data_IF_483642978942
#
_entry.id   IF_483642978942
#
_cell.length_a   1.000
_cell.length_b   1.000
_cell.length_c   1.000
_cell.angle_alpha   90.00
_cell.angle_beta   90.00
_cell.angle_gamma   90.00
#
_symmetry.space_group_name_H-M   'P 1'
#
loop_
_entity.id
_entity.type
_entity.pdbx_description
1 polymer ?
#
# COMPACT_ATOMS: atom_id res chain seq x y z
N UNK A 1 72.31 21.16 -9.30
CA UNK A 1 71.42 21.32 -8.88
C UNK A 1 70.80 22.06 -7.49
N UNK A 2 70.33 23.43 -7.80
CA UNK A 2 70.41 24.32 -6.75
C UNK A 2 69.60 23.81 -5.60
N UNK A 3 69.97 23.86 -4.38
CA UNK A 3 68.82 23.11 -2.71
C UNK A 3 67.39 23.78 -3.08
N UNK A 4 66.99 24.57 -3.86
CA UNK A 4 65.79 25.34 -4.12
C UNK A 4 64.60 24.36 -5.30
N UNK A 5 65.44 23.97 -5.98
CA UNK A 5 64.57 22.80 -7.29
C UNK A 5 64.47 21.81 -6.92
N UNK A 6 65.33 21.24 -5.64
CA UNK A 6 65.08 19.77 -4.93
C UNK A 6 64.05 19.98 -4.17
N UNK A 7 63.50 20.81 -3.62
CA UNK A 7 62.51 21.44 -2.61
C UNK A 7 61.45 21.45 -3.25
N UNK A 8 61.43 22.06 -4.55
CA UNK A 8 60.18 22.34 -4.90
C UNK A 8 60.16 20.90 -5.75
N UNK A 9 61.03 20.07 -6.49
CA UNK A 9 60.51 18.79 -6.86
C UNK A 9 59.96 17.94 -6.16
N UNK A 10 60.37 18.14 -4.66
CA UNK A 10 60.18 17.18 -3.40
C UNK A 10 58.11 17.51 -2.82
N UNK A 11 58.22 19.15 -3.14
CA UNK A 11 56.66 19.69 -3.12
C UNK A 11 55.37 19.18 -4.11
N UNK A 12 56.28 19.15 -5.50
CA UNK A 12 55.44 18.53 -6.39
C UNK A 12 55.23 17.14 -6.38
N UNK A 13 56.46 16.55 -6.12
CA UNK A 13 56.26 15.09 -6.11
C UNK A 13 54.66 14.63 -5.12
N UNK A 14 55.14 15.42 -3.37
CA UNK A 14 54.29 14.90 -2.08
C UNK A 14 53.05 15.89 -2.80
N UNK A 15 52.94 16.53 -3.39
CA UNK A 15 51.17 17.10 -3.87
C UNK A 15 50.24 16.00 -4.63
N UNK A 16 51.39 15.51 -5.53
CA UNK A 16 50.81 14.46 -6.62
C UNK A 16 50.75 13.15 -5.55
N UNK A 17 51.41 13.22 -4.52
CA UNK A 17 51.40 12.13 -4.19
C UNK A 17 49.68 12.22 -3.48
N UNK A 18 49.30 13.29 -2.57
CA UNK A 18 48.50 13.61 -2.04
C UNK A 18 47.15 13.56 -2.95
N UNK A 19 47.31 13.91 -4.00
CA UNK A 19 45.84 14.07 -5.09
C UNK A 19 45.63 12.97 -5.52
N UNK A 20 46.67 11.82 -5.34
CA UNK A 20 46.46 10.25 -5.91
C UNK A 20 45.87 10.09 -4.12
N UNK A 21 46.31 9.48 -3.29
CA UNK A 21 45.87 9.41 -2.21
C UNK A 21 43.95 9.46 -1.75
N UNK A 22 44.17 10.96 -2.01
CA UNK A 22 42.87 12.11 -2.54
C UNK A 22 41.95 11.16 -3.22
N UNK A 23 42.59 10.99 -4.58
CA UNK A 23 41.45 10.26 -5.27
C UNK A 23 40.83 8.61 -5.09
N UNK A 24 42.25 8.31 -5.05
CA UNK A 24 41.82 6.51 -3.71
C UNK A 24 40.57 6.58 -2.97
N UNK A 25 40.44 7.42 -2.34
CA UNK A 25 39.86 7.50 -1.04
C UNK A 25 38.60 7.90 -1.31
N UNK A 26 38.51 8.61 -2.62
CA UNK A 26 37.35 9.16 -2.92
C UNK A 26 36.52 8.06 -3.93
N UNK A 27 37.39 7.18 -4.35
CA UNK A 27 36.99 5.98 -5.43
C UNK A 27 36.94 4.90 -4.43
N UNK A 28 37.30 5.15 -3.44
CA UNK A 28 37.32 3.84 -2.15
C UNK A 28 36.00 3.92 -1.45
N UNK A 29 35.60 5.31 -0.98
CA UNK A 29 34.26 5.75 -0.34
C UNK A 29 33.11 5.41 -1.38
N UNK A 30 33.29 5.64 -3.03
CA UNK A 30 32.17 5.53 -3.83
C UNK A 30 32.14 3.85 -4.11
N UNK A 31 33.31 2.83 -3.50
CA UNK A 31 33.09 1.29 -3.73
C UNK A 31 32.55 0.65 -2.76
N UNK A 32 32.55 1.31 -1.45
CA UNK A 32 31.99 0.84 -0.14
C UNK A 32 30.63 1.29 0.46
N UNK A 33 29.46 1.89 -0.38
CA UNK A 33 28.41 1.86 -0.47
C UNK A 33 27.74 0.88 0.15
N UNK A 34 27.57 0.60 1.69
CA UNK A 34 26.48 -0.55 2.23
C UNK A 34 25.52 -0.95 1.67
N UNK A 35 25.62 -1.54 0.70
CA UNK A 35 23.74 -2.29 0.37
C UNK A 35 23.40 -2.63 1.25
N UNK A 36 21.90 -2.07 1.83
CA UNK A 36 20.70 -2.56 2.44
C UNK A 36 20.10 -3.56 2.02
N UNK A 37 20.06 -4.81 2.48
CA UNK A 37 18.77 -5.40 2.33
C UNK A 37 17.50 -5.29 2.77
N UNK A 38 16.06 -5.37 2.29
CA UNK A 38 14.96 -4.94 2.53
C UNK A 38 13.86 -5.95 2.64
N UNK A 39 13.23 -6.75 3.77
CA UNK A 39 12.33 -7.63 3.14
C UNK A 39 10.82 -6.92 3.00
N UNK A 40 10.15 -7.64 2.07
CA UNK A 40 8.61 -6.82 1.96
C UNK A 40 7.68 -7.70 2.21
N UNK A 41 7.00 -7.39 3.37
CA UNK A 41 6.41 -8.57 4.13
C UNK A 41 4.75 -8.54 3.76
N UNK A 42 3.69 -8.75 2.60
CA UNK A 42 2.14 -8.58 2.44
C UNK A 42 1.60 -9.54 2.66
N UNK A 43 0.30 -9.74 2.31
CA UNK A 43 -0.43 -10.57 2.80
C UNK A 43 -0.69 -11.19 1.21
N UNK A 44 -0.48 -12.38 0.80
CA UNK A 44 -0.70 -13.15 -0.47
C UNK A 44 0.23 -12.49 -0.79
N UNK A 45 1.67 -12.78 -1.16
CA UNK A 45 2.57 -12.23 -1.93
C UNK A 45 2.43 -12.01 -3.23
N UNK A 46 1.80 -13.19 -3.36
CA UNK A 46 1.80 -13.65 -5.33
C UNK A 46 0.26 -12.69 -6.25
N UNK A 47 -0.41 -12.20 -5.28
CA UNK A 47 -1.31 -11.56 -5.76
C UNK A 47 -1.02 -10.39 -6.62
N UNK A 48 -1.79 -10.24 -7.47
CA UNK A 48 -1.88 -9.45 -8.83
C UNK A 48 -1.75 -7.80 -8.06
N UNK A 49 -2.74 -7.69 -7.02
CA UNK A 49 -2.74 -6.44 -6.57
C UNK A 49 -1.23 -5.63 -6.19
N UNK A 50 -0.42 -6.47 -5.82
CA UNK A 50 0.71 -6.22 -5.47
C UNK A 50 1.63 -5.52 -7.20
N UNK A 51 1.34 -6.04 -8.40
CA UNK A 51 2.03 -5.47 -9.04
C UNK A 51 2.41 -4.54 -9.42
N UNK A 52 1.46 -2.99 -9.25
CA UNK A 52 1.83 -1.41 -9.29
C UNK A 52 2.90 -1.22 -8.31
N UNK A 53 2.63 -1.89 -7.03
CA UNK A 53 3.08 -1.56 -5.63
C UNK A 53 4.42 -2.20 -5.77
N UNK A 54 4.76 -3.23 -6.35
CA UNK A 54 6.03 -4.00 -6.05
C UNK A 54 6.76 -2.92 -7.46
N UNK A 55 6.50 -2.54 -8.56
CA UNK A 55 7.56 -1.55 -9.37
C UNK A 55 7.66 -0.28 -9.24
N UNK A 56 7.12 0.14 -8.10
CA UNK A 56 6.85 1.19 -7.28
C UNK A 56 8.40 1.01 -6.66
N UNK A 57 8.04 -0.09 -5.60
CA UNK A 57 9.02 -0.35 -4.39
C UNK A 57 10.42 -0.49 -5.78
N UNK A 58 10.49 -1.74 -6.43
CA UNK A 58 11.90 -1.67 -7.61
C UNK A 58 12.71 -0.34 -8.22
N UNK A 59 11.78 0.49 -8.39
CA UNK A 59 12.01 1.56 -9.35
C UNK A 59 13.12 2.67 -7.54
N UNK A 60 12.50 2.77 -6.54
CA UNK A 60 12.84 3.21 -5.44
C UNK A 60 14.32 2.38 -4.78
N UNK A 61 14.23 0.86 -5.10
CA UNK A 61 15.08 -0.07 -5.00
C UNK A 61 16.25 0.83 -5.80
N UNK A 62 16.19 0.97 -6.90
CA UNK A 62 17.31 1.17 -8.04
C UNK A 62 17.45 2.40 -7.64
N UNK A 63 16.64 3.26 -7.11
CA UNK A 63 17.37 4.89 -7.45
C UNK A 63 18.16 4.86 -6.06
N UNK A 64 17.87 4.46 -4.80
CA UNK A 64 18.01 4.26 -3.76
C UNK A 64 18.90 3.03 -3.35
N UNK A 65 19.78 2.17 -3.87
CA UNK A 65 20.79 1.44 -3.87
C UNK A 65 20.32 0.14 -3.05
N UNK A 66 19.33 0.09 -2.62
CA UNK A 66 18.28 -1.11 -1.77
C UNK A 66 18.62 -2.38 -2.65
N UNK A 67 18.67 -3.61 -1.33
CA UNK A 67 18.07 -4.92 -2.15
C UNK A 67 16.68 -5.02 -1.65
N UNK A 68 16.19 -5.55 -2.43
CA UNK A 68 14.31 -5.93 -2.18
C UNK A 68 14.44 -7.53 -1.95
N UNK A 69 13.95 -8.06 -1.01
CA UNK A 69 13.79 -9.45 -0.89
C UNK A 69 11.55 -9.45 -0.93
N UNK A 70 10.96 -10.05 -1.79
CA UNK A 70 9.40 -10.60 -1.59
C UNK A 70 9.65 -11.88 -0.66
N UNK A 71 8.93 -11.83 0.34
CA UNK A 71 8.84 -12.96 1.27
C UNK A 71 7.47 -13.32 0.73
N UNK A 72 7.78 -14.80 0.80
CA UNK A 72 6.78 -15.41 -0.04
C UNK A 72 5.82 -15.58 1.28
N UNK A 73 4.39 -15.27 1.14
CA UNK A 73 3.47 -15.49 2.15
C UNK A 73 2.03 -16.29 1.33
N UNK A 74 1.43 -16.87 1.88
CA UNK A 74 -0.18 -17.03 1.61
C UNK A 74 -0.60 -16.07 1.75
N UNK A 75 -2.08 -16.50 1.96
CA UNK A 75 -2.97 -15.67 2.66
C UNK A 75 -2.88 -15.34 3.56
N UNK A 76 -3.08 -14.83 4.75
CA UNK A 76 -2.91 -14.09 6.41
C UNK A 76 -3.69 -14.50 7.03
N UNK A 77 -3.64 -15.26 7.86
CA UNK A 77 -4.85 -15.67 9.07
C UNK A 77 -5.00 -15.45 10.36
N UNK A 78 -4.01 -15.20 10.99
CA UNK A 78 -3.87 -14.46 12.20
C UNK A 78 -2.34 -13.77 12.16
N UNK A 79 -2.53 -13.34 13.95
CA UNK A 79 -1.45 -12.17 13.59
C UNK A 79 -0.02 -12.77 13.99
N UNK A 80 0.21 -13.92 14.60
CA UNK A 80 1.42 -14.60 14.76
C UNK A 80 2.36 -14.96 13.30
N UNK A 81 1.24 -15.34 12.48
CA UNK A 81 2.25 -15.82 11.29
C UNK A 81 2.97 -14.69 10.45
N UNK A 82 2.30 -13.81 10.25
CA UNK A 82 3.32 -12.25 9.74
C UNK A 82 4.20 -12.16 10.58
N UNK A 83 4.44 -11.89 12.08
CA UNK A 83 5.31 -11.85 12.83
C UNK A 83 6.53 -13.01 13.13
N UNK A 84 6.23 -14.07 12.84
CA UNK A 84 7.05 -14.91 12.83
C UNK A 84 7.99 -15.11 11.57
N UNK A 85 7.07 -14.23 10.21
CA UNK A 85 8.48 -14.12 9.21
C UNK A 85 9.03 -13.13 9.35
N UNK A 86 8.29 -11.48 10.06
CA UNK A 86 9.33 -10.72 10.24
C UNK A 86 10.50 -11.22 10.66
N UNK A 87 10.21 -12.25 12.10
CA UNK A 87 11.72 -11.94 12.90
C UNK A 87 12.27 -13.22 12.10
N UNK A 88 12.15 -14.21 11.63
CA UNK A 88 13.03 -15.14 10.47
C UNK A 88 14.12 -14.26 9.37
N UNK A 89 12.95 -13.68 8.85
CA UNK A 89 13.50 -12.22 7.64
C UNK A 89 14.74 -11.85 8.23
N UNK A 90 14.46 -11.20 9.71
CA UNK A 90 15.84 -10.10 9.95
C UNK A 90 16.97 -11.13 11.23
N UNK A 91 16.34 -12.48 11.13
CA UNK A 91 17.34 -13.54 11.47
C UNK A 91 18.69 -14.09 10.26
N UNK A 92 17.76 -13.53 9.03
CA UNK A 92 18.33 -14.44 7.83
C UNK A 92 19.48 -12.88 7.58
N UNK A 93 19.46 -11.78 8.36
CA UNK A 93 20.32 -10.75 8.02
C UNK A 93 20.03 -9.35 7.08
N UNK A 94 18.79 -9.52 6.66
CA UNK A 94 18.34 -8.75 6.42
C UNK A 94 18.22 -7.03 7.15
N UNK A 95 18.34 -5.85 6.74
CA UNK A 95 18.38 -4.72 7.26
C UNK A 95 17.44 -4.48 7.62
N UNK A 96 16.14 -4.37 7.23
CA UNK A 96 14.81 -3.46 7.56
C UNK A 96 13.67 -4.57 6.64
N UNK A 97 12.80 -4.30 7.73
CA UNK A 97 11.06 -4.73 7.05
C UNK A 97 10.14 -3.47 6.65
N UNK A 98 9.86 -3.88 5.50
CA UNK A 98 8.67 -3.14 5.11
C UNK A 98 7.44 -4.22 4.84
N UNK A 99 6.53 -3.58 6.00
CA UNK A 99 5.32 -4.33 6.41
C UNK A 99 3.84 -3.94 6.25
N UNK A 100 2.88 -5.22 6.13
CA UNK A 100 1.59 -4.92 6.04
C UNK A 100 0.76 -5.79 7.03
N UNK A 101 0.41 -5.16 7.74
CA UNK A 101 0.04 -5.85 9.35
C UNK A 101 -1.65 -6.27 8.94
N UNK A 102 -1.32 -7.38 9.34
CA UNK A 102 -2.62 -8.58 9.10
C UNK A 102 -3.99 -7.72 10.22
N UNK A 103 -3.45 -7.43 11.35
CA UNK A 103 -4.02 -7.17 12.71
C UNK A 103 -3.46 -6.01 13.05
N UNK A 104 -4.35 -4.77 13.24
CA UNK A 104 -3.96 -3.25 13.89
C UNK A 104 -3.67 -3.21 15.83
N UNK A 105 -4.63 -4.08 16.23
CA UNK A 105 -4.33 -4.15 17.29
C UNK A 105 -3.84 -5.83 18.01
N UNK A 106 -3.41 -4.98 19.29
CA UNK A 106 -2.37 -6.14 20.08
C UNK A 106 -1.57 -7.21 19.22
N UNK A 107 -0.66 -6.06 18.59
CA UNK A 107 0.54 -6.72 17.73
C UNK A 107 1.78 -5.65 18.35
N UNK A 108 1.43 -4.67 19.01
CA UNK A 108 2.56 -3.72 19.34
C UNK A 108 3.67 -4.13 20.16
N UNK A 109 3.45 -5.02 21.34
CA UNK A 109 4.42 -5.32 22.18
C UNK A 109 5.36 -6.53 21.31
N UNK A 110 4.57 -7.42 20.81
CA UNK A 110 5.30 -8.41 19.99
C UNK A 110 5.94 -7.49 18.83
N UNK A 111 5.61 -6.67 18.09
CA UNK A 111 6.28 -6.46 16.63
C UNK A 111 7.85 -5.21 17.51
N UNK A 112 7.13 -4.76 18.59
CA UNK A 112 8.75 -4.02 19.21
C UNK A 112 9.21 -4.92 19.54
N UNK A 113 9.22 -6.10 20.62
CA UNK A 113 10.51 -7.20 20.28
C UNK A 113 11.06 -7.61 19.56
N UNK A 114 10.24 -7.71 18.13
CA UNK A 114 11.17 -8.23 17.08
C UNK A 114 11.73 -7.16 16.32
N UNK A 115 11.42 -5.88 15.87
CA UNK A 115 11.59 -4.94 14.96
C UNK A 115 12.11 -3.77 15.64
N UNK A 116 12.54 -2.81 15.81
CA UNK A 116 13.02 -1.63 15.81
C UNK A 116 12.28 -0.56 14.97
N UNK A 117 11.87 0.56 15.72
CA UNK A 117 10.98 1.48 14.56
C UNK A 117 12.30 2.22 13.77
N UNK A 118 13.18 2.23 13.79
CA UNK A 118 14.37 2.98 12.69
C UNK A 118 14.09 1.47 11.66
N UNK A 119 14.33 -0.06 11.47
CA UNK A 119 14.37 -0.61 10.74
C UNK A 119 12.70 -1.57 10.29
N UNK A 120 11.96 -0.44 10.67
CA UNK A 120 10.39 -0.94 10.13
C UNK A 120 10.05 0.35 9.58
N UNK A 121 8.82 -0.15 8.13
CA UNK A 121 8.26 0.78 7.65
C UNK A 121 6.56 0.07 7.76
N UNK A 122 5.37 0.31 8.23
CA UNK A 122 4.10 0.32 7.93
C UNK A 122 3.85 0.44 6.47
N UNK A 123 2.94 -0.73 5.76
CA UNK A 123 2.75 -0.10 4.56
C UNK A 123 1.09 -0.21 4.70
N UNK A 124 0.20 0.63 3.66
CA UNK A 124 -1.25 0.71 3.58
C UNK A 124 -2.01 0.81 5.19
N UNK A 125 -1.56 0.32 6.61
CA UNK A 125 -2.31 0.30 7.28
C UNK A 125 -1.48 0.29 9.01
N UNK A 126 -1.50 1.10 9.54
CA UNK A 126 -1.36 1.85 10.80
C UNK A 126 -1.93 0.44 12.36
N UNK A 127 -1.10 0.57 12.91
CA UNK A 127 -1.06 0.32 14.34
C UNK A 127 -2.07 0.89 15.56
N UNK A 128 -2.22 -0.05 16.71
CA UNK A 128 -2.62 0.94 17.20
C UNK A 128 -1.78 0.86 18.68
N UNK A 129 -1.27 1.90 19.48
CA UNK A 129 -1.90 3.26 19.32
C UNK A 129 -1.09 3.29 17.98
N UNK A 130 -1.71 4.04 16.84
CA UNK A 130 -1.07 5.21 15.52
C UNK A 130 -0.26 5.84 15.93
N UNK A 131 0.73 6.22 14.77
CA UNK A 131 2.27 6.87 14.43
C UNK A 131 3.23 6.28 15.53
N UNK A 132 3.43 5.00 15.94
CA UNK A 132 4.30 4.44 16.71
C UNK A 132 5.32 3.92 15.89
N UNK A 133 4.68 3.32 15.20
CA UNK A 133 5.43 2.97 13.55
C UNK A 133 5.03 4.36 12.69
N UNK A 134 6.12 4.33 12.06
CA UNK A 134 5.88 4.92 10.86
C UNK A 134 5.13 4.08 9.37
N UNK A 135 4.01 4.85 8.93
CA UNK A 135 3.32 4.01 8.11
C UNK A 135 3.30 4.78 6.79
N UNK A 136 3.18 3.87 6.12
CA UNK A 136 3.07 4.98 4.17
C UNK A 136 1.81 4.12 3.70
N UNK A 137 0.45 5.33 3.16
CA UNK A 137 -0.44 4.74 2.91
C UNK A 137 -1.29 5.72 2.33
N UNK A 138 -2.76 5.94 2.02
CA UNK A 138 -3.44 6.79 1.79
C UNK A 138 -4.11 7.17 3.01
N UNK A 139 -4.81 8.23 3.26
CA UNK A 139 -5.62 8.58 4.17
C UNK A 139 -6.73 7.80 4.14
N UNK A 140 -7.26 6.72 4.52
CA UNK A 140 -8.01 5.49 4.51
C UNK A 140 -9.58 5.99 4.79
N UNK A 141 -9.62 7.12 6.49
CA UNK A 141 -10.69 7.91 6.10
C UNK A 141 -11.31 8.33 5.09
N UNK A 142 -10.43 8.92 4.35
CA UNK A 142 -10.71 9.68 3.62
C UNK A 142 -11.62 9.33 2.70
N UNK A 143 -10.83 8.26 2.15
CA UNK A 143 -11.07 7.06 0.67
C UNK A 143 -12.49 6.71 1.24
N UNK A 144 -13.02 6.01 2.39
CA UNK A 144 -14.73 5.70 2.70
C UNK A 144 -15.50 7.48 2.18
N UNK A 145 -15.15 7.99 2.68
CA UNK A 145 -15.76 9.83 2.59
C UNK A 145 -15.53 9.93 1.23
N UNK A 146 -14.98 9.23 0.59
CA UNK A 146 -14.87 9.74 -1.36
C UNK A 146 -15.47 8.76 -1.71
N UNK A 147 -16.16 7.85 -1.21
CA UNK A 147 -16.78 6.84 -1.82
C UNK A 147 -18.53 7.35 -1.64
N UNK A 148 -18.74 8.08 -0.17
CA UNK A 148 -19.67 8.46 0.36
C UNK A 148 -20.30 9.18 -0.86
N UNK A 149 -18.99 10.43 -1.20
CA UNK A 149 -19.34 11.76 -2.11
C UNK A 149 -19.45 10.73 -3.38
N UNK A 150 -19.45 10.06 -4.28
CA UNK A 150 -19.20 9.40 -5.41
C UNK A 150 -21.08 9.10 -4.95
N UNK A 151 -21.58 8.72 -4.41
CA UNK A 151 -22.99 7.98 -4.08
C UNK A 151 -23.78 9.43 -4.14
N UNK A 152 -23.46 10.32 -3.44
CA UNK A 152 -24.19 11.66 -2.95
C UNK A 152 -24.23 11.84 -4.38
N UNK A 153 -23.21 12.29 -5.28
CA UNK A 153 -23.21 12.70 -6.92
C UNK A 153 -24.08 11.92 -7.44
N UNK A 154 -24.34 10.58 -7.40
CA UNK A 154 -25.06 9.79 -8.50
C UNK A 154 -26.20 9.69 -8.18
N UNK A 155 -26.66 9.87 -7.14
CA UNK A 155 -28.27 9.63 -6.59
C UNK A 155 -28.73 10.91 -6.16
N UNK A 156 -27.92 11.61 -5.72
CA UNK A 156 -28.78 12.71 -5.33
C UNK A 156 -29.63 12.40 -3.88
N UNK A 157 -30.68 13.42 -4.52
CA UNK A 157 -31.78 12.87 -3.05
C UNK A 157 -32.61 11.29 -3.23
N UNK A 158 -31.98 11.21 -4.18
CA UNK A 158 -32.61 9.31 -4.47
C UNK A 158 -31.77 8.52 -3.62
N UNK A 159 -30.41 8.81 -2.83
CA UNK A 159 -30.02 8.35 -1.94
C UNK A 159 -30.93 7.97 -0.80
N UNK A 160 -31.53 8.75 -0.64
CA UNK A 160 -32.37 8.59 0.91
C UNK A 160 -33.33 6.73 0.39
N UNK A 161 -33.44 6.37 1.53
CA UNK A 161 -34.40 5.11 1.79
C UNK A 161 -33.73 3.86 0.83
N UNK A 162 -32.46 4.33 -0.13
CA UNK A 162 -31.93 3.21 -0.90
C UNK A 162 -31.00 2.39 0.35
N UNK A 163 -30.72 1.23 0.48
CA UNK A 163 -30.08 0.01 0.87
C UNK A 163 -28.78 -0.53 0.15
N UNK A 164 -27.77 0.25 1.36
CA UNK A 164 -26.58 -0.37 0.61
C UNK A 164 -25.84 -1.71 1.30
N UNK A 165 -24.99 -2.24 1.20
CA UNK A 165 -24.72 -3.44 1.90
C UNK A 165 -23.19 -2.95 1.66
N UNK A 166 -22.25 -3.53 2.11
CA UNK A 166 -20.76 -3.28 2.50
C UNK A 166 -20.08 -4.44 2.71
N UNK A 167 -18.81 -4.27 1.68
CA UNK A 167 -17.90 -5.84 1.83
C UNK A 167 -16.75 -4.77 2.29
N UNK A 168 -16.52 -5.04 3.48
CA UNK A 168 -15.33 -4.63 4.36
C UNK A 168 -14.04 -5.57 4.31
N UNK A 169 -13.65 -6.58 4.67
CA UNK A 169 -12.59 -7.37 4.21
C UNK A 169 -12.45 -7.52 5.84
N UNK A 170 -10.91 -7.31 5.99
CA UNK A 170 -10.06 -7.85 7.29
C UNK A 170 -10.55 -6.01 8.63
N UNK A 171 -11.53 -6.12 8.82
CA UNK A 171 -11.72 -5.29 9.43
C UNK A 171 -10.99 -5.21 10.87
N UNK A 172 -9.45 -6.63 10.90
CA UNK A 172 -8.54 -6.21 12.11
C UNK A 172 -7.78 -5.20 11.83
N UNK A 173 -7.47 -4.66 10.28
CA UNK A 173 -6.37 -3.80 9.94
C UNK A 173 -7.53 -1.95 10.58
N UNK A 174 -7.00 -1.34 10.79
CA UNK A 174 -7.05 -0.35 10.69
C UNK A 174 -7.38 0.45 9.75
N UNK A 175 -6.83 0.32 8.83
CA UNK A 175 -7.54 0.99 7.60
C UNK A 175 -8.62 0.77 6.84
N UNK A 176 -9.19 -0.66 7.26
CA UNK A 176 -10.25 -0.99 6.66
C UNK A 176 -11.50 -0.85 7.78
N UNK A 177 -11.01 -0.22 8.93
CA UNK A 177 -11.75 0.20 9.98
C UNK A 177 -12.55 1.77 9.90
N UNK A 178 -11.16 2.37 9.26
CA UNK A 178 -11.13 3.46 8.54
C UNK A 178 -11.86 4.28 7.85
N UNK A 179 -11.39 2.89 6.82
CA UNK A 179 -12.66 3.42 5.69
C UNK A 179 -13.82 3.23 5.59
N UNK A 180 -14.40 2.21 6.24
CA UNK A 180 -16.19 1.91 6.76
C UNK A 180 -16.54 3.30 7.58
N UNK A 181 -15.44 3.76 8.44
CA UNK A 181 -16.02 5.01 9.22
C UNK A 181 -16.12 6.06 8.46
N UNK A 182 -15.14 6.40 7.59
CA UNK A 182 -15.35 7.04 6.78
C UNK A 182 -16.72 7.17 5.50
N UNK A 183 -17.21 6.31 5.44
CA UNK A 183 -18.06 5.98 4.48
C UNK A 183 -19.61 6.46 5.47
N UNK A 184 -19.60 5.81 6.76
CA UNK A 184 -20.49 6.17 6.98
C UNK A 184 -20.64 7.94 7.82
N UNK A 185 -20.17 8.07 8.08
CA UNK A 185 -19.67 9.60 8.17
C UNK A 185 -20.14 10.22 7.14
N UNK A 186 -19.84 10.19 6.10
CA UNK A 186 -20.38 10.46 4.67
C UNK A 186 -21.55 10.41 4.08
N UNK A 187 -22.45 9.13 4.50
CA UNK A 187 -23.59 8.63 4.34
C UNK A 187 -24.83 9.58 5.71
N UNK A 188 -24.23 10.27 6.80
CA UNK A 188 -24.89 11.08 7.39
C UNK A 188 -26.08 11.78 6.89
N UNK A 189 -27.14 11.45 7.16
CA UNK A 189 -27.86 12.69 7.20
C UNK A 189 -28.52 12.27 5.73
N UNK A 190 -28.06 11.57 5.01
CA UNK A 190 -28.55 11.11 3.15
C UNK A 190 -29.88 9.84 3.64
N UNK A 191 -30.34 9.71 4.69
CA UNK A 191 -31.28 9.00 4.59
C UNK A 191 -31.20 7.44 4.05
N UNK A 192 -30.13 7.13 3.03
CA UNK A 192 -29.31 5.76 3.20
C UNK A 192 -29.26 5.04 4.33
N UNK A 193 -29.71 3.53 4.15
CA UNK A 193 -29.71 2.51 4.89
C UNK A 193 -28.59 1.31 5.02
N UNK A 194 -27.48 1.39 5.71
CA UNK A 194 -26.91 0.13 5.39
C UNK A 194 -27.05 -0.75 6.13
N UNK A 195 -27.84 -1.90 4.89
CA UNK A 195 -28.96 -3.19 5.45
C UNK A 195 -28.03 -3.81 6.28
N UNK A 196 -26.30 -4.48 5.52
CA UNK A 196 -25.58 -4.93 6.10
C UNK A 196 -24.28 -4.76 5.79
N UNK A 197 -23.25 -5.49 6.62
CA UNK A 197 -21.99 -5.46 6.66
C UNK A 197 -21.09 -6.44 6.72
N UNK A 198 -20.51 -6.93 5.92
CA UNK A 198 -19.52 -8.23 5.98
C UNK A 198 -18.47 -7.75 5.61
N UNK A 199 -18.09 -8.32 7.35
CA UNK A 199 -16.46 -8.31 7.68
C UNK A 199 -16.17 -9.66 7.89
N UNK A 200 -14.88 -9.85 7.37
CA UNK A 200 -13.90 -11.21 6.89
C UNK A 200 -12.68 -11.16 8.08
N UNK A 201 -12.87 -11.78 9.33
CA UNK A 201 -11.63 -11.86 9.95
C UNK A 201 -11.09 -12.97 9.93
N UNK A 202 -10.97 -13.45 9.39
CA UNK A 202 -10.09 -14.71 8.93
C UNK A 202 -10.02 -15.71 7.39
N UNK A 203 -9.52 -16.56 7.54
CA UNK A 203 -9.22 -17.88 6.03
C UNK A 203 -10.70 -18.05 5.05
N UNK A 204 -11.20 -17.51 5.17
CA UNK A 204 -12.49 -18.42 4.25
C UNK A 204 -13.12 -16.87 3.38
N UNK A 205 -12.55 -17.03 2.29
CA UNK A 205 -13.04 -16.52 0.75
C UNK A 205 -14.18 -17.48 1.29
N UNK A 206 -15.22 -16.57 1.82
CA UNK A 206 -16.61 -17.60 1.63
C UNK A 206 -17.90 -17.04 1.01
N UNK A 207 -17.68 -17.25 -0.32
CA UNK A 207 -18.74 -17.01 -1.27
C UNK A 207 -20.34 -16.91 -0.92
N UNK A 208 -20.55 -18.43 0.24
CA UNK A 208 -21.64 -18.37 0.95
C UNK A 208 -21.94 -17.33 1.48
N UNK A 209 -20.93 -16.61 2.38
CA UNK A 209 -21.30 -15.48 3.21
C UNK A 209 -21.74 -14.01 1.82
N UNK A 210 -21.10 -13.79 0.70
CA UNK A 210 -21.73 -13.24 -0.30
C UNK A 210 -22.71 -13.21 -0.73
N UNK A 211 -23.28 -14.17 -1.14
CA UNK A 211 -24.08 -14.86 -1.50
C UNK A 211 -25.77 -14.61 -0.12
N UNK A 212 -25.78 -14.92 1.05
CA UNK A 212 -26.17 -14.26 2.18
C UNK A 212 -26.49 -13.14 2.15
N UNK A 213 -25.39 -12.42 2.03
CA UNK A 213 -25.54 -10.97 1.91
C UNK A 213 -26.35 -10.19 0.90
N UNK A 214 -25.86 -11.10 -0.52
CA UNK A 214 -26.73 -10.46 -1.89
C UNK A 214 -28.23 -11.03 -1.55
N UNK A 215 -28.47 -11.73 -1.43
CA UNK A 215 -30.31 -12.22 -1.09
C UNK A 215 -30.73 -11.01 -0.26
N UNK A 216 -29.67 -10.82 0.61
CA UNK A 216 -30.71 -9.23 1.59
C UNK A 216 -30.81 -8.37 0.87
N UNK A 217 -30.98 -8.01 -0.86
CA UNK A 217 -30.96 -7.39 -1.67
C UNK A 217 -30.68 -5.91 -1.36
N UNK A 218 -29.77 -5.49 -1.52
CA UNK A 218 -28.88 -3.61 -1.47
C UNK A 218 -28.97 -3.23 -2.80
N UNK A 219 -29.64 -2.21 -2.77
CA UNK A 219 -29.66 -1.55 -4.06
C UNK A 219 -28.68 -0.96 -4.31
N UNK A 220 -27.46 -0.84 -3.75
CA UNK A 220 -26.18 -0.11 -3.73
C UNK A 220 -25.60 -1.19 -3.07
N UNK A 221 -23.87 -2.08 -3.33
CA UNK A 221 -22.92 -2.88 -3.07
C UNK A 221 -22.02 -1.96 -2.48
N UNK A 222 -21.04 -1.72 -1.60
CA UNK A 222 -19.63 -1.46 -1.65
C UNK A 222 -18.60 -2.14 -0.98
N UNK A 223 -17.43 -2.12 -1.55
CA UNK A 223 -16.19 -3.35 -1.46
C UNK A 223 -15.13 -1.88 -0.72
N UNK A 224 -14.59 -2.52 0.61
CA UNK A 224 -14.05 -1.51 1.18
C UNK A 224 -12.32 -1.61 0.60
N UNK A 225 -11.84 -2.71 0.03
CA UNK A 225 -10.69 -3.08 -0.33
C UNK A 225 -10.70 -3.72 -1.94
N UNK A 226 -9.38 -4.04 -2.53
CA UNK A 226 -9.51 -4.64 -3.69
C UNK A 226 -10.00 -6.08 -3.81
N UNK A 227 -9.48 -6.90 -2.70
CA UNK A 227 -9.77 -8.19 -2.58
C UNK A 227 -11.46 -8.28 -2.50
N UNK A 228 -11.82 -7.46 -1.74
CA UNK A 228 -13.19 -7.54 -1.76
C UNK A 228 -14.33 -7.09 -3.37
N UNK A 229 -13.29 -6.15 -3.78
CA UNK A 229 -14.24 -6.06 -4.46
C UNK A 229 -14.35 -6.63 -5.84
N UNK A 230 -12.45 -7.41 -5.85
CA UNK A 230 -12.57 -8.73 -6.68
C UNK A 230 -13.62 -9.54 -6.77
N UNK A 231 -14.46 -10.15 -5.32
CA UNK A 231 -15.18 -10.87 -5.19
C UNK A 231 -16.37 -10.27 -5.52
N UNK A 232 -16.79 -8.92 -5.16
CA UNK A 232 -18.13 -8.96 -5.74
C UNK A 232 -18.53 -9.06 -7.09
N UNK A 233 -17.30 -8.56 -8.12
CA UNK A 233 -17.55 -8.73 -9.53
C UNK A 233 -17.53 -10.52 -9.48
N UNK A 234 -16.79 -10.98 -9.22
CA UNK A 234 -16.75 -12.93 -9.34
C UNK A 234 -18.26 -13.05 -9.44
N UNK A 235 -18.92 -12.42 -7.98
CA UNK A 235 -20.39 -13.53 -7.69
C UNK A 235 -21.90 -12.63 -8.87
N UNK A 236 -20.85 -11.33 -8.92
CA UNK A 236 -22.32 -10.57 -10.21
C UNK A 236 -22.35 -11.47 -11.31
N UNK A 237 -20.86 -11.65 -11.91
CA UNK A 237 -20.19 -12.28 -13.16
C UNK A 237 -21.19 -13.60 -13.37
N UNK A 238 -20.88 -14.19 -12.31
CA UNK A 238 -21.37 -15.67 -11.97
C UNK A 238 -22.60 -15.80 -11.58
N UNK A 239 -23.20 -15.02 -11.64
CA UNK A 239 -24.89 -14.88 -11.23
C UNK A 239 -25.42 -13.88 -12.50
N UNK A 240 -24.94 -13.21 -13.69
CA UNK A 240 -25.15 -12.55 -14.52
C UNK A 240 -25.98 -11.23 -13.85
N UNK A 241 -25.29 -10.63 -12.90
CA UNK A 241 -26.58 -9.51 -12.55
C UNK A 241 -25.44 -8.21 -13.42
N UNK A 242 -26.00 -7.21 -13.51
CA UNK A 242 -25.52 -6.30 -14.30
C UNK A 242 -25.69 -5.02 -13.43
N UNK A 243 -25.09 -3.51 -14.03
CA UNK A 243 -24.89 -2.10 -13.11
C UNK A 243 -26.52 -1.85 -13.25
N UNK A 244 -27.34 -2.22 -13.66
CA UNK A 244 -29.33 -2.09 -13.32
C UNK A 244 -29.80 -2.33 -12.20
N UNK A 245 -29.31 -3.53 -11.84
CA UNK A 245 -29.64 -4.80 -10.41
C UNK A 245 -29.03 -4.52 -9.76
N UNK A 246 -28.06 -3.80 -9.37
CA UNK A 246 -27.40 -3.22 -8.32
C UNK A 246 -26.15 -2.44 -8.33
N UNK A 247 -26.22 -0.90 -8.01
CA UNK A 247 -24.85 -0.33 -8.41
C UNK A 247 -23.67 -0.47 -7.83
N UNK A 248 -23.10 -0.82 -8.26
CA UNK A 248 -21.39 -1.17 -7.64
C UNK A 248 -20.23 -0.39 -7.94
N UNK A 249 -19.61 0.25 -6.01
CA UNK A 249 -18.56 0.70 -6.27
C UNK A 249 -17.65 0.27 -5.02
N UNK A 250 -16.03 0.44 -5.57
CA UNK A 250 -15.31 -0.19 -4.56
C UNK A 250 -13.69 0.65 -4.53
N UNK A 251 -13.15 -0.17 -3.33
CA UNK A 251 -11.01 0.15 -3.54
C UNK A 251 -10.81 -0.62 -4.29
N UNK A 252 -9.57 -0.37 -5.33
CA UNK A 252 -8.88 -1.08 -5.95
C UNK A 252 -8.28 -0.90 -7.02
N UNK A 253 -7.06 -1.54 -7.79
CA UNK A 253 -6.62 -0.68 -9.30
C UNK A 253 -6.51 -2.24 -9.40
N UNK A 254 -6.21 -3.36 -9.13
CA UNK A 254 -5.80 -4.55 -9.94
C UNK A 254 -6.68 -4.62 -11.12
N UNK A 255 -5.68 -5.33 -12.48
CA UNK A 255 -6.34 -5.22 -13.80
C UNK A 255 -8.16 -5.74 -13.97
N UNK A 256 -7.91 -6.70 -13.08
CA UNK A 256 -9.32 -7.56 -12.97
C UNK A 256 -10.44 -6.12 -12.55
N UNK A 257 -10.45 -5.92 -11.60
CA UNK A 257 -11.32 -4.38 -11.18
C UNK A 257 -11.39 -3.62 -11.93
N UNK A 258 -10.53 -2.94 -12.60
CA UNK A 258 -10.18 -2.14 -13.82
C UNK A 258 -10.88 -2.33 -15.21
N UNK A 259 -10.69 -3.77 -15.25
CA UNK A 259 -11.35 -4.51 -16.67
C UNK A 259 -12.62 -4.81 -16.24
N UNK A 260 -13.62 -5.13 -14.68
CA UNK A 260 -15.24 -4.91 -14.86
C UNK A 260 -15.67 -3.23 -14.27
N UNK A 261 -14.44 -2.22 -14.65
CA UNK A 261 -15.16 -0.91 -13.98
C UNK A 261 -15.21 -0.40 -16.13
N UNK A 262 -14.37 -0.75 -16.67
CA UNK A 262 -14.41 -0.40 -18.18
C UNK A 262 -15.92 -1.00 -18.88
N UNK A 263 -15.88 -2.26 -18.63
CA UNK A 263 -17.27 -2.85 -19.05
C UNK A 263 -18.48 -2.32 -18.31
N UNK A 264 -18.15 -1.78 -17.13
CA UNK A 264 -19.83 -0.76 -16.63
C UNK A 264 -20.40 -1.71 -15.74
N UNK A 265 -19.92 -3.04 -15.24
CA UNK A 265 -20.31 -3.73 -13.56
C UNK A 265 -20.02 -2.59 -12.42
N UNK A 266 -18.55 -1.91 -12.71
CA UNK A 266 -18.45 -1.20 -11.61
C UNK A 266 -18.72 0.12 -11.97
N UNK A 267 -19.63 1.19 -10.92
CA UNK A 267 -19.86 2.45 -11.51
C UNK A 267 -18.73 3.33 -11.42
N UNK A 268 -17.95 3.13 -10.21
CA UNK A 268 -16.92 4.29 -9.73
C UNK A 268 -15.92 3.10 -8.75
N UNK A 269 -14.18 3.14 -9.12
CA UNK A 269 -13.57 2.93 -8.53
C UNK A 269 -12.62 3.76 -7.56
N UNK A 270 -12.46 3.95 -6.25
CA UNK A 270 -11.63 4.38 -5.48
C UNK A 270 -10.31 3.82 -5.48
N UNK A 271 -8.97 4.34 -6.41
CA UNK A 271 -7.73 3.58 -6.75
C UNK A 271 -6.68 4.00 -5.75
N UNK A 272 -6.12 3.64 -5.06
CA UNK A 272 -5.03 4.05 -4.36
C UNK A 272 -4.02 4.24 -5.05
N UNK A 273 -2.84 5.22 -5.48
CA UNK A 273 -1.49 5.47 -5.94
C UNK A 273 -0.55 4.38 -5.24
N UNK A 274 -0.82 3.06 -5.70
CA UNK A 274 -0.01 1.54 -5.07
C UNK A 274 1.10 2.09 -5.53
N UNK A 275 2.13 2.89 -7.11
CA UNK A 275 3.37 2.61 -7.49
C UNK A 275 3.80 3.96 -6.49
N UNK A 276 3.10 4.83 -6.19
CA UNK A 276 3.83 5.88 -4.98
C UNK A 276 3.88 5.21 -3.64
N UNK A 277 2.86 4.67 -3.44
CA UNK A 277 2.74 3.98 -2.24
C UNK A 277 4.24 3.14 -1.88
N UNK A 278 4.27 1.95 -2.33
CA UNK A 278 5.63 1.45 -3.08
C UNK A 278 6.94 2.41 -3.05
N UNK A 279 7.08 3.31 -3.86
CA UNK A 279 8.22 4.19 -3.88
C UNK A 279 8.54 4.63 -2.74
N UNK A 280 7.75 5.53 -2.25
CA UNK A 280 7.74 5.86 -1.09
C UNK A 280 8.45 5.47 0.20
N UNK A 281 7.75 3.94 0.38
CA UNK A 281 7.90 3.09 1.64
C UNK A 281 9.21 2.23 1.52
N UNK A 282 9.83 2.47 0.66
CA UNK A 282 11.50 1.86 -0.08
C UNK A 282 12.13 3.06 0.12
N UNK A 283 11.70 4.51 -0.20
CA UNK A 283 12.53 6.00 0.05
C UNK A 283 12.83 5.80 1.70
N UNK A 284 11.62 5.89 2.27
CA UNK A 284 11.81 6.27 3.72
C UNK A 284 12.57 5.66 4.71
N UNK A 285 12.13 3.86 3.99
CA UNK A 285 13.15 3.03 4.67
C UNK A 285 14.45 2.90 4.33
N UNK A 286 14.95 3.46 3.04
CA UNK A 286 16.12 3.88 2.97
C UNK A 286 17.06 5.18 3.98
N UNK A 287 16.05 5.57 3.98
CA UNK A 287 16.16 7.44 5.41
C UNK A 287 16.82 6.74 6.41
N UNK A 288 15.64 5.57 6.78
CA UNK A 288 15.83 5.17 8.15
C UNK A 288 16.95 4.37 8.55
N UNK A 289 17.56 3.61 7.47
CA UNK A 289 18.33 2.70 7.46
C UNK A 289 19.76 3.62 7.22
N UNK A 290 19.65 4.64 6.54
CA UNK A 290 20.99 5.32 6.42
C UNK A 290 21.75 6.39 7.97
N UNK A 291 20.02 6.84 8.32
CA UNK A 291 20.33 7.80 9.43
C UNK A 291 20.15 7.21 10.73
N UNK A 292 19.63 6.03 11.03
CA UNK A 292 19.25 5.34 12.16
C UNK A 292 17.99 6.23 12.44
N UNK A 293 17.25 6.68 11.32
CA UNK A 293 16.05 7.53 12.07
C UNK A 293 14.35 6.78 12.70
N UNK A 294 13.89 7.18 13.97
CA UNK A 294 12.70 6.15 14.55
C UNK A 294 11.49 7.18 14.03
N UNK A 295 11.95 8.54 14.34
CA UNK A 295 10.85 9.38 14.70
C UNK A 295 10.73 9.93 13.50
N UNK A 296 10.30 9.35 12.44
CA UNK A 296 9.50 10.02 11.18
C UNK A 296 7.91 10.16 11.18
N UNK A 297 7.27 11.37 10.90
CA UNK A 297 5.71 11.08 10.38
C UNK A 297 5.19 10.61 9.21
N UNK A 298 4.37 9.83 9.23
CA UNK A 298 3.42 8.91 8.37
C UNK A 298 3.29 9.82 7.14
N UNK A 299 3.67 9.00 6.00
CA UNK A 299 3.67 9.53 4.84
C UNK A 299 1.96 8.92 3.94
N UNK A 300 1.47 10.16 3.83
CA UNK A 300 0.19 10.11 2.71
C UNK A 300 0.42 9.94 1.61
N UNK A 301 0.00 8.90 0.96
CA UNK A 301 -0.20 8.93 -0.64
C UNK A 301 -1.58 9.22 -1.27
N UNK A 302 -1.99 9.59 -2.72
CA UNK A 302 -2.56 9.86 -3.40
C UNK A 302 -3.65 8.55 -3.66
N UNK A 303 -4.75 8.89 -4.26
CA UNK A 303 -5.65 7.84 -4.82
C UNK A 303 -6.46 8.67 -5.89
N UNK A 304 -6.76 8.21 -6.94
CA UNK A 304 -7.61 8.48 -7.86
C UNK A 304 -9.15 8.02 -7.69
N UNK A 305 -10.06 8.81 -8.15
CA UNK A 305 -11.66 8.88 -8.31
C UNK A 305 -12.02 7.99 -9.46
N UNK A 306 -12.39 7.12 -10.28
CA UNK A 306 -12.09 6.66 -11.84
C UNK A 306 -13.46 5.86 -11.98
N UNK A 307 -14.02 6.50 -13.11
CA UNK A 307 -15.32 5.41 -14.09
C UNK A 307 -14.98 5.45 -15.36
N UNK A 308 -16.06 5.14 -16.03
CA UNK A 308 -15.94 4.69 -17.60
C UNK A 308 -15.84 5.93 -18.64
N UNK A 309 -15.71 7.14 -17.39
CA UNK A 309 -15.72 8.81 -18.85
C UNK A 309 -14.27 8.79 -18.40
N UNK A 310 -13.30 8.74 -17.21
CA UNK A 310 -11.91 9.05 -17.13
C UNK A 310 -11.13 8.21 -16.92
N UNK A 311 -11.68 6.97 -17.26
CA UNK A 311 -10.50 5.62 -17.15
C UNK A 311 -9.36 5.56 -18.25
N UNK A 312 -9.44 6.72 -19.59
CA UNK A 312 -8.22 6.69 -20.16
C UNK A 312 -7.62 7.94 -20.44
N UNK A 313 -7.99 8.71 -19.32
CA UNK A 313 -7.48 9.80 -19.40
C UNK A 313 -6.03 9.93 -19.35
N UNK A 314 -5.07 10.44 -19.31
CA UNK A 314 -3.71 10.09 -19.47
C UNK A 314 -2.92 9.90 -18.11
N UNK A 315 -3.47 11.12 -17.39
CA UNK A 315 -2.90 11.04 -15.99
C UNK A 315 -3.76 9.75 -15.34
N UNK A 316 -4.98 9.26 -15.25
CA UNK A 316 -5.07 8.16 -14.84
C UNK A 316 -4.49 7.02 -15.79
N UNK A 317 -4.31 6.66 -16.48
CA UNK A 317 -3.68 5.59 -17.28
C UNK A 317 -2.39 5.73 -16.90
N UNK A 318 -1.05 6.83 -16.59
CA UNK A 318 -0.16 6.55 -16.00
C UNK A 318 0.31 5.81 -14.73
N UNK A 319 -1.18 6.42 -13.72
CA UNK A 319 -1.01 5.53 -12.32
C UNK A 319 -1.40 4.48 -12.04
N UNK A 320 -2.70 3.79 -12.76
CA UNK A 320 -3.06 2.65 -13.24
C UNK A 320 -2.48 1.79 -13.49
N UNK A 321 -1.73 1.98 -14.46
CA UNK A 321 -0.59 1.42 -15.32
C UNK A 321 0.76 1.89 -15.54
N UNK A 322 1.31 1.86 -14.74
CA UNK A 322 3.20 2.86 -14.83
C UNK A 322 3.65 1.81 -15.34
N UNK A 323 4.26 2.74 -16.51
CA UNK A 323 5.41 1.97 -17.56
C UNK A 323 6.45 2.40 -16.54
N UNK A 324 7.13 1.47 -16.29
CA UNK A 324 8.62 1.46 -15.76
C UNK A 324 9.56 1.59 -16.89
N UNK A 325 10.09 2.56 -16.95
CA UNK A 325 11.14 2.46 -17.97
C UNK A 325 12.52 2.15 -18.02
#
# INVERSE_FOLDING_TARGET
MTKNRRILMFSVVMLLVLSVAMAFSIVDQGNNERTYTVSVIVDNSNSSRWTSLKEGMDAAAKDYGIRLNYASTGVLWSKTPELDIVERELESGVDGVILQLYASEGVHERLEQVVSRDRCVLLETDMTPEEYYQTVGPDNRKLGGVLAGELKADFGERLRGKKIGVLCGNTGQLAIRQRLEGLEEGLKDTGAVIQWTLAEMGRTQNMDAVRECWEKHADIVIALDNTETERAVDYMEENGLKRQDCAFYGIGNSEKVVYYLDRGLIRTLVAPNEFHMGYRSVEEMAYKLEYQASGRPNVQTGYLVIDQTNLYDETNQKILFPIVQ
#
